data_IF_797685235762
#
_entry.id   IF_797685235762
#
_cell.length_a   1.000
_cell.length_b   1.000
_cell.length_c   1.000
_cell.angle_alpha   90.00
_cell.angle_beta   90.00
_cell.angle_gamma   90.00
#
_symmetry.space_group_name_H-M   'P 1'
#
loop_
_entity.id
_entity.type
_entity.pdbx_description
1 polymer ?
#
# COMPACT_ATOMS: atom_id res chain seq x y z
N UNK A 1 11.32 8.59 19.34
CA UNK A 1 10.28 8.68 18.66
C UNK A 1 10.63 8.12 17.48
N UNK A 2 10.43 6.39 17.16
CA UNK A 2 11.16 5.96 16.40
C UNK A 2 10.23 6.12 14.88
N UNK A 3 10.27 6.66 14.07
CA UNK A 3 9.09 6.86 12.52
C UNK A 3 9.93 6.32 11.84
N UNK A 4 10.02 4.28 11.13
CA UNK A 4 10.46 4.02 10.35
C UNK A 4 10.09 3.79 8.68
N UNK A 5 8.79 4.59 8.68
CA UNK A 5 7.77 4.15 7.41
C UNK A 5 8.68 5.48 6.48
N UNK A 6 9.03 6.52 6.86
CA UNK A 6 9.32 7.24 5.54
C UNK A 6 9.65 6.93 4.22
N UNK A 7 9.85 6.01 4.11
CA UNK A 7 10.34 5.85 2.52
C UNK A 7 9.52 4.67 1.76
N UNK A 8 8.65 4.91 2.08
CA UNK A 8 7.57 4.31 0.54
C UNK A 8 6.93 5.19 -0.06
N UNK A 9 7.02 5.76 -1.31
CA UNK A 9 7.11 6.66 -1.96
C UNK A 9 5.75 6.13 -2.80
N UNK A 10 5.64 5.49 -3.06
CA UNK A 10 4.77 5.05 -4.02
C UNK A 10 3.98 3.61 -3.19
N UNK A 11 2.54 3.33 -3.55
CA UNK A 11 1.97 2.01 -3.79
C UNK A 11 2.54 0.82 -4.12
N UNK A 12 3.25 1.29 -5.42
CA UNK A 12 3.71 -0.08 -6.05
C UNK A 12 5.26 -0.11 -5.56
N UNK A 13 5.85 0.63 -5.10
CA UNK A 13 6.87 0.40 -4.24
C UNK A 13 6.51 -0.80 -3.10
N UNK A 14 5.69 -0.72 -2.09
CA UNK A 14 5.32 -1.51 -1.25
C UNK A 14 4.95 -3.12 -1.66
N UNK A 15 4.14 -2.97 -3.19
CA UNK A 15 4.07 -4.00 -3.65
C UNK A 15 5.10 -4.90 -4.07
N UNK A 16 5.86 -4.31 -4.50
CA UNK A 16 6.96 -4.48 -5.04
C UNK A 16 8.27 -4.70 -4.07
N UNK A 17 8.44 -4.16 -3.05
CA UNK A 17 9.58 -4.56 -2.18
C UNK A 17 9.61 -6.09 -1.71
N UNK A 18 10.85 -6.56 -1.97
CA UNK A 18 11.68 -7.73 -1.75
C UNK A 18 11.47 -8.54 -0.61
N UNK A 19 11.67 -7.41 0.54
CA UNK A 19 11.95 -7.67 1.88
C UNK A 19 10.82 -7.66 3.15
N UNK A 20 9.93 -7.08 2.04
CA UNK A 20 7.94 -7.41 3.03
C UNK A 20 7.25 -8.87 2.74
N UNK A 21 6.85 -9.04 3.97
CA UNK A 21 5.60 -10.16 3.57
C UNK A 21 4.67 -9.31 2.68
N UNK A 22 3.67 -10.58 2.08
CA UNK A 22 2.62 -10.02 1.05
C UNK A 22 1.95 -9.75 1.98
N UNK A 23 1.31 -10.13 3.21
CA UNK A 23 0.54 -10.04 4.72
C UNK A 23 1.06 -8.38 4.95
N UNK A 24 2.35 -8.27 4.81
CA UNK A 24 2.47 -6.96 5.57
C UNK A 24 2.12 -5.57 4.61
N UNK A 25 2.49 -6.39 3.40
CA UNK A 25 2.35 -5.22 2.12
C UNK A 25 0.50 -5.16 1.97
N UNK A 26 -0.07 -5.96 2.16
CA UNK A 26 -1.88 -5.78 2.01
C UNK A 26 -2.09 -5.19 3.29
N UNK A 27 -1.71 -5.32 4.79
CA UNK A 27 -2.13 -4.31 5.53
C UNK A 27 -1.64 -3.10 5.39
N UNK A 28 -0.39 -2.57 4.97
CA UNK A 28 0.04 -1.36 4.77
C UNK A 28 -0.94 -0.85 3.32
N UNK A 29 -0.94 -1.45 2.68
CA UNK A 29 -1.58 -1.07 1.85
C UNK A 29 -3.50 -0.79 2.02
N UNK A 30 -4.29 -1.74 2.61
CA UNK A 30 -5.40 -1.82 3.56
C UNK A 30 -5.45 -0.21 4.07
N UNK A 31 -4.10 -0.10 5.02
CA UNK A 31 -4.39 1.43 5.62
C UNK A 31 -4.04 2.34 4.88
N UNK A 32 -3.88 2.58 3.58
CA UNK A 32 -3.97 3.31 2.93
C UNK A 32 -5.21 3.69 2.08
N UNK A 33 -5.61 2.98 1.47
CA UNK A 33 -7.13 2.45 1.66
C UNK A 33 -8.49 2.91 2.22
N UNK A 34 -7.79 2.95 3.97
CA UNK A 34 -8.73 3.05 4.82
C UNK A 34 -9.26 5.08 4.54
N UNK A 35 -10.27 5.42 4.98
CA UNK A 35 -10.91 6.48 4.60
C UNK A 35 -9.99 7.64 5.72
N UNK A 36 -9.12 6.96 7.13
CA UNK A 36 -7.97 7.87 7.41
C UNK A 36 -7.11 8.71 6.69
N UNK A 37 -6.86 7.81 5.76
CA UNK A 37 -5.88 8.94 4.32
C UNK A 37 -6.78 9.41 3.25
N UNK A 38 -7.70 9.42 3.58
CA UNK A 38 -8.94 10.58 2.86
C UNK A 38 -8.42 12.02 2.82
N UNK A 39 -8.13 12.89 1.60
CA UNK A 39 -8.10 13.60 1.79
C UNK A 39 -8.89 15.02 1.82
N UNK A 40 -9.17 15.54 2.54
CA UNK A 40 -10.31 15.97 2.16
C UNK A 40 -10.25 17.55 1.38
N UNK A 41 -11.65 17.63 0.54
CA UNK A 41 -12.56 17.80 -0.33
C UNK A 41 -11.38 17.39 -1.61
N UNK A 42 -10.90 15.79 -1.81
CA UNK A 42 -10.60 15.42 -2.83
C UNK A 42 -10.61 13.70 -2.56
N UNK A 43 -11.87 12.99 -2.68
CA UNK A 43 -11.95 11.80 -2.02
C UNK A 43 -11.14 10.75 -2.97
N UNK A 44 -10.47 10.87 -4.66
CA UNK A 44 -10.30 10.34 -5.16
C UNK A 44 -8.60 10.32 -4.85
N UNK A 45 -8.33 11.65 -3.99
CA UNK A 45 -6.70 11.30 -3.59
C UNK A 45 -6.48 10.57 -2.14
N UNK A 46 -6.09 10.09 -1.92
CA UNK A 46 -5.39 9.60 -0.24
C UNK A 46 -4.16 10.07 0.06
N UNK A 47 -3.96 10.83 1.31
CA UNK A 47 -2.41 11.06 1.63
C UNK A 47 -1.98 10.75 3.11
N UNK A 48 -1.84 9.16 2.86
CA UNK A 48 -1.58 8.39 4.03
C UNK A 48 -0.34 9.12 4.95
N UNK A 49 -0.23 9.02 6.30
CA UNK A 49 1.15 9.39 7.20
C UNK A 49 1.93 8.58 6.63
N UNK A 50 3.09 9.19 6.03
CA UNK A 50 4.47 8.53 5.79
C UNK A 50 4.68 8.59 3.79
N UNK A 51 3.58 8.76 3.52
CA UNK A 51 3.60 9.22 1.92
C UNK A 51 4.08 9.92 1.55
N UNK A 52 5.02 10.43 0.89
CA UNK A 52 5.15 11.67 0.38
C UNK A 52 4.69 12.54 -0.32
N UNK A 53 3.87 12.36 -1.48
CA UNK A 53 2.78 12.85 -1.95
C UNK A 53 1.23 11.86 -2.32
N UNK A 54 0.35 12.25 -2.44
CA UNK A 54 -1.20 11.74 -2.45
C UNK A 54 -0.81 10.92 -3.57
N UNK A 55 -1.67 9.93 -3.51
CA UNK A 55 -1.67 8.89 -3.70
C UNK A 55 -3.21 8.29 -4.21
N UNK A 56 -3.92 8.38 -5.61
CA UNK A 56 -4.46 7.97 -5.99
C UNK A 56 -5.37 6.05 -5.34
N UNK A 57 -6.45 6.54 -5.04
CA UNK A 57 -7.14 5.21 -4.55
C UNK A 57 -7.22 4.20 -5.29
N UNK A 58 -7.46 4.42 -6.66
CA UNK A 58 -7.37 3.83 -7.63
C UNK A 58 -5.50 2.72 -7.82
N UNK A 59 -4.68 3.32 -7.62
CA UNK A 59 -3.47 2.85 -7.74
C UNK A 59 -3.00 2.33 -6.16
N UNK A 60 -3.41 2.06 -5.58
CA UNK A 60 -3.50 1.50 -4.34
C UNK A 60 -4.73 0.53 -4.33
N UNK A 61 -5.62 0.49 -5.35
CA UNK A 61 -6.28 -1.18 -5.51
C UNK A 61 -5.37 -2.11 -6.72
N UNK A 62 -5.06 -0.85 -7.39
CA UNK A 62 -4.23 -1.73 -8.44
C UNK A 62 -3.01 -2.32 -8.11
N UNK A 63 -2.18 -1.66 -7.16
CA UNK A 63 -1.27 -2.34 -6.04
C UNK A 63 -1.34 -3.27 -5.58
N UNK A 64 -2.81 -3.68 -4.38
CA UNK A 64 -3.12 -4.65 -3.88
C UNK A 64 -3.50 -6.01 -5.07
N UNK A 65 -4.17 -5.65 -6.05
CA UNK A 65 -4.00 -6.35 -7.03
C UNK A 65 -3.11 -7.29 -8.02
N UNK A 66 -2.08 -6.58 -8.02
CA UNK A 66 -0.81 -6.80 -8.53
C UNK A 66 -0.50 -7.48 -7.26
N UNK A 67 -0.14 -7.22 -6.18
CA UNK A 67 0.41 -7.85 -5.29
C UNK A 67 -0.60 -9.50 -4.63
N UNK A 68 -1.28 -9.58 -5.16
CA UNK A 68 -2.57 -10.74 -5.26
C UNK A 68 -2.34 -11.55 -6.32
N UNK A 69 -1.90 -11.07 -7.64
CA UNK A 69 -1.53 -11.49 -8.45
C UNK A 69 -0.20 -12.46 -8.40
N UNK A 70 0.66 -11.86 -8.04
CA UNK A 70 1.95 -12.41 -7.62
C UNK A 70 2.07 -13.19 -6.72
N UNK A 71 1.08 -13.38 -5.42
CA UNK A 71 1.06 -14.38 -4.42
C UNK A 71 0.52 -15.11 -4.82
N UNK A 72 -0.80 -15.16 -5.32
CA UNK A 72 -1.57 -16.40 -5.61
C UNK A 72 -0.72 -17.72 -6.71
N UNK A 73 0.92 -16.70 -7.02
CA UNK A 73 1.91 -18.32 -7.46
C UNK A 73 2.79 -19.10 -6.42
N UNK A 74 2.64 -17.99 -4.97
CA UNK A 74 3.79 -18.01 -4.11
C UNK A 74 3.16 -19.11 -2.89
N UNK A 75 1.70 -19.58 -2.99
CA UNK A 75 1.52 -20.74 -1.70
C UNK A 75 1.96 -22.19 -2.07
N UNK A 76 3.32 -22.82 -1.82
CA UNK A 76 2.88 -24.09 -1.16
C UNK A 76 1.72 -24.66 -0.13
N UNK A 77 1.47 -25.61 -0.43
CA UNK A 77 0.23 -25.85 0.03
C UNK A 77 0.89 -25.79 2.07
N UNK A 78 -0.19 -25.48 2.81
CA UNK A 78 0.02 -26.10 4.12
C UNK A 78 -1.63 -26.45 4.52
#
# INVERSE_FOLDING_TARGET
MSQPYSHFLHPFDIARHPSLEPEVKRAILASWASDRAAVRDNPSLRKPPGAGRAVPVDDIFAAMRTLDDGVGRGTPLQ
#
